data_IF_338943412833
#
_entry.id   IF_338943412833
#
_cell.length_a   1.000
_cell.length_b   1.000
_cell.length_c   1.000
_cell.angle_alpha   90.00
_cell.angle_beta   90.00
_cell.angle_gamma   90.00
#
_symmetry.space_group_name_H-M   'P 1'
#
loop_
_entity.id
_entity.type
_entity.pdbx_description
1 polymer ?
#
# COMPACT_ATOMS: atom_id res chain seq x y z
N UNK A 1 5.01 30.90 -11.15
CA UNK A 1 3.85 31.03 -12.52
C UNK A 1 4.49 29.94 -13.28
N UNK A 2 4.88 28.56 -12.44
CA UNK A 2 3.26 27.91 -12.20
C UNK A 2 3.31 27.22 -13.41
N UNK A 3 3.51 25.79 -13.54
CA UNK A 3 3.06 24.71 -13.56
C UNK A 3 2.94 23.57 -12.49
N UNK A 4 1.81 23.81 -11.59
CA UNK A 4 2.02 22.93 -10.09
C UNK A 4 1.17 21.40 -10.34
N UNK A 5 1.14 20.51 -11.36
CA UNK A 5 -0.07 19.93 -11.91
C UNK A 5 0.24 19.32 -12.73
N UNK A 6 1.58 18.45 -13.11
CA UNK A 6 1.54 17.87 -13.56
C UNK A 6 1.57 16.02 -12.68
N UNK A 7 0.56 15.69 -12.89
CA UNK A 7 -0.09 14.47 -12.58
C UNK A 7 0.86 13.38 -11.45
N UNK A 8 -0.26 13.45 -10.34
CA UNK A 8 -0.07 12.66 -9.59
C UNK A 8 -0.81 11.45 -10.18
N UNK A 9 -0.15 9.85 -10.27
CA UNK A 9 -0.09 8.75 -10.74
C UNK A 9 -0.21 8.69 -12.49
N UNK A 10 0.40 8.99 -13.14
CA UNK A 10 0.98 9.06 -14.69
C UNK A 10 2.50 9.43 -15.08
N UNK A 11 3.33 8.96 -13.89
CA UNK A 11 4.61 8.69 -14.84
C UNK A 11 5.11 7.38 -15.02
N UNK A 12 4.68 6.46 -14.00
CA UNK A 12 5.73 5.16 -14.40
C UNK A 12 5.02 4.06 -15.62
N UNK A 13 3.76 4.32 -15.83
CA UNK A 13 2.88 3.54 -16.70
C UNK A 13 2.37 4.29 -18.09
N UNK A 14 3.09 5.88 -17.67
CA UNK A 14 2.33 6.42 -19.22
C UNK A 14 3.93 6.46 -19.90
N UNK A 15 5.31 5.89 -19.46
CA UNK A 15 6.44 5.68 -19.87
C UNK A 15 6.55 4.34 -20.66
N UNK A 16 5.80 3.57 -20.40
CA UNK A 16 6.46 2.01 -21.02
C UNK A 16 5.03 1.68 -21.85
N UNK A 17 4.03 2.35 -22.37
CA UNK A 17 2.68 1.81 -23.21
C UNK A 17 2.66 2.68 -24.38
N UNK A 18 2.29 3.88 -23.38
CA UNK A 18 1.43 5.22 -24.77
C UNK A 18 0.27 4.89 -25.05
N UNK A 19 -0.25 3.77 -23.75
CA UNK A 19 -2.01 4.39 -23.94
C UNK A 19 -2.08 3.99 -22.37
N UNK A 20 -3.34 5.11 -22.05
CA UNK A 20 -3.58 5.06 -20.71
C UNK A 20 -4.51 4.22 -19.76
N UNK A 21 -4.94 3.42 -21.05
CA UNK A 21 -5.96 2.64 -21.00
C UNK A 21 -5.72 1.06 -20.31
N UNK A 22 -4.46 0.57 -20.97
CA UNK A 22 -3.80 -0.66 -20.50
C UNK A 22 -2.91 -0.50 -19.15
N UNK A 23 -2.67 1.08 -19.03
CA UNK A 23 -1.81 1.20 -17.63
C UNK A 23 -3.20 1.14 -16.50
N UNK A 24 -4.15 1.36 -16.70
CA UNK A 24 -5.36 1.36 -15.97
C UNK A 24 -5.83 0.15 -15.52
N UNK A 25 -5.86 -0.55 -16.37
CA UNK A 25 -6.22 -2.23 -16.87
C UNK A 25 -5.58 -3.33 -16.01
N UNK A 26 -4.05 -2.66 -16.25
CA UNK A 26 -2.77 -3.55 -15.68
C UNK A 26 -2.74 -3.08 -13.62
N UNK A 27 -2.93 -2.19 -13.46
CA UNK A 27 -3.71 -1.46 -11.83
C UNK A 27 -4.46 -2.44 -11.04
N UNK A 28 -5.67 -2.68 -12.30
CA UNK A 28 -7.04 -3.05 -11.96
C UNK A 28 -6.88 -4.53 -11.48
N UNK A 29 -6.33 -4.95 -12.88
CA UNK A 29 -5.75 -6.42 -12.55
C UNK A 29 -4.87 -6.55 -11.52
N UNK A 30 -3.85 -5.86 -10.67
CA UNK A 30 -3.07 -6.31 -9.80
C UNK A 30 -3.68 -5.64 -8.63
N UNK A 31 -5.11 -4.96 -8.38
CA UNK A 31 -5.48 -4.73 -7.35
C UNK A 31 -6.98 -6.13 -7.01
N UNK A 32 -6.82 -6.78 -7.77
CA UNK A 32 -7.73 -8.08 -8.09
C UNK A 32 -7.09 -9.00 -7.46
N UNK A 33 -5.77 -9.31 -7.04
CA UNK A 33 -5.04 -10.05 -7.34
C UNK A 33 -4.95 -10.38 -5.53
N UNK A 34 -5.14 -8.69 -4.80
CA UNK A 34 -5.07 -9.20 -3.38
C UNK A 34 -6.34 -9.68 -2.86
N UNK A 35 -8.05 -9.28 -3.14
CA UNK A 35 -9.11 -10.27 -2.79
C UNK A 35 -9.05 -11.61 -3.11
N UNK A 36 -9.14 -11.93 -4.18
CA UNK A 36 -8.43 -13.34 -4.62
C UNK A 36 -7.38 -13.73 -3.45
N UNK A 37 -6.12 -13.60 -3.34
CA UNK A 37 -5.01 -13.75 -2.94
C UNK A 37 -6.21 -14.17 -1.10
N UNK A 38 -6.74 -13.08 -0.95
CA UNK A 38 -7.70 -13.10 0.51
C UNK A 38 -8.76 -14.11 0.88
N UNK A 39 -9.38 -14.34 -0.20
CA UNK A 39 -10.72 -15.16 -0.81
C UNK A 39 -9.77 -16.40 -0.68
N UNK A 40 -8.60 -16.92 -1.09
CA UNK A 40 -8.47 -18.85 -1.23
C UNK A 40 -7.48 -18.71 0.03
N UNK A 41 -6.41 -17.37 0.81
CA UNK A 41 -6.29 -17.80 2.14
C UNK A 41 -7.52 -18.36 3.01
N UNK A 42 -7.89 -17.42 2.90
CA UNK A 42 -9.40 -17.74 3.73
C UNK A 42 -10.06 -19.05 3.96
N UNK A 43 -10.22 -19.39 2.52
CA UNK A 43 -10.79 -20.93 2.68
C UNK A 43 -9.99 -21.80 2.63
N UNK A 44 -8.25 -21.63 2.45
CA UNK A 44 -7.01 -22.61 3.13
C UNK A 44 -7.24 -22.97 4.53
N UNK A 45 -6.86 -21.75 5.04
CA UNK A 45 -7.02 -21.27 6.48
C UNK A 45 -8.66 -21.77 7.57
N UNK A 46 -9.72 -21.62 6.50
CA UNK A 46 -11.22 -21.83 7.32
C UNK A 46 -11.34 -22.95 8.39
N UNK A 47 -10.70 -24.25 8.26
CA UNK A 47 -10.99 -25.25 8.82
C UNK A 47 -9.05 -25.44 10.16
N UNK A 48 -8.47 -24.20 10.09
CA UNK A 48 -7.45 -23.98 10.98
C UNK A 48 -7.53 -22.82 11.84
N UNK A 49 -8.47 -21.76 11.42
CA UNK A 49 -8.85 -20.88 11.98
C UNK A 49 -8.98 -20.50 13.73
N UNK A 50 -7.88 -20.42 14.67
CA UNK A 50 -8.19 -20.09 16.21
C UNK A 50 -7.37 -18.91 16.44
N UNK A 51 -7.48 -18.05 17.27
CA UNK A 51 -6.88 -16.91 17.62
C UNK A 51 -5.42 -16.73 17.56
N UNK A 52 -4.86 -17.61 18.13
CA UNK A 52 -3.14 -17.80 18.04
C UNK A 52 -2.54 -17.97 16.28
N UNK A 53 -3.16 -18.61 15.10
CA UNK A 53 -3.26 -18.57 14.04
C UNK A 53 -3.38 -17.52 13.70
N UNK A 54 -4.47 -16.45 13.92
CA UNK A 54 -4.99 -15.27 13.26
C UNK A 54 -4.12 -14.43 13.58
N UNK A 55 -3.66 -14.42 15.48
CA UNK A 55 -2.43 -13.50 16.04
C UNK A 55 -0.96 -13.56 14.84
N UNK A 56 -0.09 -14.96 14.52
CA UNK A 56 0.65 -15.27 13.77
C UNK A 56 0.47 -14.98 12.40
N UNK A 57 -0.47 -15.08 11.59
CA UNK A 57 -1.01 -14.48 10.45
C UNK A 57 -0.91 -12.77 10.29
N UNK A 58 -1.87 -12.23 11.16
CA UNK A 58 -1.62 -11.01 11.10
C UNK A 58 0.06 -10.46 11.60
N UNK A 59 0.51 -10.44 12.69
CA UNK A 59 2.30 -10.28 12.72
C UNK A 59 2.65 -10.36 11.23
N UNK A 60 2.28 -11.59 10.92
CA UNK A 60 3.54 -11.36 9.42
C UNK A 60 3.32 -11.00 8.31
N UNK A 61 2.27 -10.67 8.43
CA UNK A 61 0.91 -9.45 7.16
C UNK A 61 1.65 -8.47 7.75
N UNK A 62 1.55 -7.78 8.69
CA UNK A 62 1.83 -6.84 9.36
C UNK A 62 3.29 -6.35 8.97
N UNK A 63 4.16 -7.32 9.69
CA UNK A 63 5.88 -7.62 9.32
C UNK A 63 6.13 -6.97 7.94
N UNK A 64 5.39 -7.77 6.95
CA UNK A 64 5.91 -7.69 5.40
C UNK A 64 5.43 -6.35 5.10
N UNK A 65 3.96 -5.44 5.72
CA UNK A 65 3.71 -4.45 5.26
C UNK A 65 4.63 -2.94 5.30
N UNK A 66 4.81 -3.31 6.81
CA UNK A 66 5.51 -2.78 7.26
C UNK A 66 7.38 -2.43 6.37
N UNK A 67 7.94 -3.65 6.38
CA UNK A 67 9.10 -3.83 5.15
C UNK A 67 8.50 -3.02 4.03
N UNK A 68 7.77 -3.44 3.06
CA UNK A 68 7.31 -3.02 1.42
C UNK A 68 7.44 -1.42 2.08
N UNK A 69 6.89 -1.21 2.71
CA UNK A 69 6.44 0.58 3.35
C UNK A 69 7.73 1.39 3.48
N UNK A 70 8.43 1.11 4.48
CA UNK A 70 10.12 1.53 4.38
C UNK A 70 11.09 1.12 3.29
N UNK A 71 10.90 -0.03 2.97
CA UNK A 71 12.26 -0.53 2.13
C UNK A 71 11.86 0.16 0.41
N UNK A 72 10.67 0.03 0.18
CA UNK A 72 10.03 0.08 -1.40
C UNK A 72 9.59 1.96 -1.52
N UNK A 73 8.25 1.92 -0.68
CA UNK A 73 7.80 3.08 -0.63
C UNK A 73 7.91 4.76 -0.33
N UNK A 74 8.80 4.58 0.75
CA UNK A 74 9.65 5.37 1.12
C UNK A 74 10.71 6.11 0.10
N UNK A 75 11.42 5.00 -0.24
CA UNK A 75 12.54 5.78 -1.27
C UNK A 75 11.93 6.75 -2.35
N UNK A 76 10.83 5.32 -2.74
CA UNK A 76 9.69 6.12 -4.54
C UNK A 76 9.63 7.04 -3.86
N UNK A 77 8.79 7.57 -2.72
CA UNK A 77 8.29 8.84 -2.22
C UNK A 77 9.16 9.96 -2.27
N UNK A 78 10.47 9.96 -1.67
CA UNK A 78 11.39 10.89 -1.91
C UNK A 78 11.19 11.10 -2.67
N UNK A 79 11.84 10.31 -3.71
CA UNK A 79 12.07 10.57 -5.43
C UNK A 79 11.49 11.32 -5.67
N UNK A 80 9.79 11.48 -5.68
CA UNK A 80 8.72 11.83 -6.35
C UNK A 80 8.20 13.90 -5.34
N UNK A 81 8.82 13.58 -4.32
CA UNK A 81 8.15 14.77 -3.34
C UNK A 81 9.13 15.78 -2.24
N UNK A 82 10.83 15.08 -2.75
CA UNK A 82 11.36 15.48 -1.51
C UNK A 82 11.61 14.81 -0.46
N UNK A 83 13.10 14.55 0.10
CA UNK A 83 13.36 14.09 1.30
C UNK A 83 12.37 14.12 2.85
N UNK A 84 11.99 15.85 2.69
CA UNK A 84 11.40 15.96 3.76
C UNK A 84 9.77 15.93 3.80
N UNK A 85 9.47 16.14 2.78
CA UNK A 85 7.46 15.84 2.38
C UNK A 85 7.29 14.52 2.85
N UNK A 86 8.01 13.59 2.51
CA UNK A 86 7.88 12.27 2.57
C UNK A 86 7.69 11.50 3.98
N UNK A 87 9.12 12.06 4.61
CA UNK A 87 8.67 11.76 6.20
C UNK A 87 8.14 12.28 6.91
N UNK A 88 7.66 13.62 7.11
CA UNK A 88 6.61 14.00 7.07
C UNK A 88 5.03 13.49 6.80
N UNK A 89 4.95 13.09 6.17
CA UNK A 89 3.92 12.50 5.66
C UNK A 89 3.45 10.56 5.97
N UNK A 90 4.47 10.04 6.31
CA UNK A 90 5.05 8.95 6.97
C UNK A 90 4.10 9.10 8.64
N UNK A 91 5.04 10.03 9.17
CA UNK A 91 4.72 10.51 9.95
C UNK A 91 3.17 10.64 10.74
N UNK A 92 2.82 11.93 10.40
CA UNK A 92 1.25 12.34 10.14
C UNK A 92 0.30 10.72 10.20
N UNK A 93 0.44 9.64 8.73
CA UNK A 93 0.03 8.91 8.64
C UNK A 93 0.16 7.97 9.93
N UNK A 94 0.76 7.52 10.57
CA UNK A 94 1.30 6.49 12.25
C UNK A 94 0.54 7.66 12.80
N UNK A 95 0.47 8.95 13.07
CA UNK A 95 -0.01 9.52 13.81
C UNK A 95 -1.61 9.05 13.94
N UNK A 96 -2.35 9.55 12.76
CA UNK A 96 -3.82 9.14 12.33
C UNK A 96 -3.97 7.75 12.85
N UNK A 97 -3.30 6.88 12.12
CA UNK A 97 -3.38 5.32 12.56
C UNK A 97 -3.37 5.40 14.35
N UNK A 98 -2.49 5.75 14.96
CA UNK A 98 -2.70 5.41 16.36
C UNK A 98 -3.55 6.23 16.75
N UNK A 99 -4.07 7.31 16.54
CA UNK A 99 -5.35 8.07 17.02
C UNK A 99 -6.73 7.33 16.83
N UNK A 100 -6.63 6.73 15.67
CA UNK A 100 -7.46 6.01 15.37
C UNK A 100 -7.80 4.70 16.28
N UNK A 101 -7.09 4.44 16.34
CA UNK A 101 -6.55 2.84 17.44
C UNK A 101 -7.42 2.95 18.69
N UNK A 102 -6.59 4.33 19.48
CA UNK A 102 -7.08 4.77 20.50
C UNK A 102 -8.53 5.34 20.84
N UNK A 103 -9.32 5.82 19.84
CA UNK A 103 -10.70 6.41 19.35
C UNK A 103 -11.82 5.50 19.52
N UNK A 104 -11.35 3.92 18.73
CA UNK A 104 -12.22 2.89 18.48
C UNK A 104 -11.96 1.86 19.75
N UNK A 105 -10.90 2.24 20.54
CA UNK A 105 -10.65 1.07 22.01
C UNK A 105 -11.38 1.92 22.93
#
# INVERSE_FOLDING_TARGET
MDEPQKRGLSVPIFYATGNRTKAFLYSLVSGIAEPVGAIIGYLLLMPYINDTVNAVVFAIVAGIMVFISVSELLPSAQEYSGNHISVYGLICGMAVMSISLVGFM
#
